data_IF_634906813000
#
_entry.id   IF_634906813000
#
_cell.length_a   1.000
_cell.length_b   1.000
_cell.length_c   1.000
_cell.angle_alpha   90.00
_cell.angle_beta   90.00
_cell.angle_gamma   90.00
#
_symmetry.space_group_name_H-M   'P 1'
#
loop_
_entity.id
_entity.type
_entity.pdbx_description
1 polymer ?
#
# COMPACT_ATOMS: atom_id res chain seq x y z
N UNK A 1 4.75 -10.59 -12.56
CA UNK A 1 6.64 -10.46 -12.36
C UNK A 1 7.18 -8.93 -12.49
N UNK A 2 7.20 -8.05 -11.30
CA UNK A 2 7.57 -7.70 -10.51
C UNK A 2 7.20 -7.56 -9.05
N UNK A 3 6.95 -8.22 -8.16
CA UNK A 3 6.51 -7.97 -6.84
C UNK A 3 7.47 -7.57 -5.59
N UNK A 4 8.51 -7.28 -5.91
CA UNK A 4 9.52 -7.47 -4.65
C UNK A 4 10.36 -6.31 -4.10
N UNK A 5 10.15 -5.30 -4.85
CA UNK A 5 10.93 -3.66 -5.05
C UNK A 5 10.62 -2.81 -4.09
N UNK A 6 9.14 -3.34 -3.42
CA UNK A 6 8.66 -2.38 -2.23
C UNK A 6 10.04 -1.94 -1.26
N UNK A 7 10.28 -3.15 -0.76
CA UNK A 7 10.92 -3.42 0.28
C UNK A 7 12.57 -1.97 0.54
N UNK A 8 13.09 -1.79 -1.06
CA UNK A 8 13.76 -0.94 -1.00
C UNK A 8 13.28 1.09 -1.17
N UNK A 9 12.14 0.65 -1.40
CA UNK A 9 11.49 2.57 -0.89
C UNK A 9 10.53 2.47 -0.25
N UNK A 10 10.30 1.71 0.90
CA UNK A 10 9.33 1.35 1.95
C UNK A 10 9.15 2.79 2.73
N UNK A 11 10.60 3.60 3.06
CA UNK A 11 10.41 4.68 3.83
C UNK A 11 9.83 5.84 3.30
N UNK A 12 9.81 6.00 1.64
CA UNK A 12 8.96 6.89 0.99
C UNK A 12 7.62 6.51 0.78
N UNK A 13 7.21 5.32 0.34
CA UNK A 13 5.86 4.87 0.32
C UNK A 13 5.63 4.67 1.76
N UNK A 14 5.70 4.56 2.83
CA UNK A 14 5.48 5.07 3.90
C UNK A 14 4.65 6.42 4.13
N UNK A 15 5.24 7.04 3.66
CA UNK A 15 4.94 8.55 3.77
C UNK A 15 3.51 8.73 2.95
N UNK A 16 3.39 7.99 1.63
CA UNK A 16 2.05 7.95 0.71
C UNK A 16 1.59 7.27 1.68
N UNK A 17 1.36 6.16 1.71
CA UNK A 17 0.47 5.28 2.29
C UNK A 17 -0.20 6.17 3.63
N UNK A 18 0.00 6.26 4.43
CA UNK A 18 -0.45 7.29 5.31
C UNK A 18 -1.16 8.32 4.98
N UNK A 19 -0.67 8.97 3.73
CA UNK A 19 -1.30 10.34 3.12
C UNK A 19 -2.48 9.65 2.75
N UNK A 20 -2.13 8.52 2.14
CA UNK A 20 -3.60 7.60 1.09
C UNK A 20 -4.68 7.48 2.62
N UNK A 21 -4.28 6.54 3.28
CA UNK A 21 -4.64 5.80 4.64
C UNK A 21 -4.24 6.56 5.95
N UNK A 22 -5.25 8.07 6.30
CA UNK A 22 -4.80 8.30 7.41
C UNK A 22 -5.25 7.98 8.41
N UNK A 23 -6.07 6.86 8.57
CA UNK A 23 -6.07 5.52 9.78
C UNK A 23 -5.14 5.18 10.32
N UNK A 24 -3.93 4.61 8.90
CA UNK A 24 -2.26 3.88 9.81
C UNK A 24 -1.91 5.09 10.18
N UNK A 25 -0.86 4.19 11.12
CA UNK A 25 0.03 4.98 12.43
C UNK A 25 1.30 4.82 11.69
N UNK A 26 2.44 5.37 11.94
CA UNK A 26 3.73 4.98 11.75
C UNK A 26 4.32 3.67 11.83
N UNK A 27 3.64 3.85 13.00
CA UNK A 27 4.48 2.26 13.46
C UNK A 27 3.42 0.90 13.21
N UNK A 28 2.05 1.03 12.51
CA UNK A 28 1.70 -0.27 11.81
C UNK A 28 2.53 -0.06 10.37
N UNK A 29 2.64 0.89 9.82
CA UNK A 29 3.01 1.35 8.58
C UNK A 29 4.68 0.49 8.58
N UNK A 30 5.15 0.71 9.59
CA UNK A 30 6.83 0.00 10.07
C UNK A 30 6.32 -1.14 10.28
N UNK A 31 5.62 -1.99 11.27
CA UNK A 31 5.36 -3.58 11.19
C UNK A 31 4.76 -4.49 9.86
N UNK A 32 4.32 -3.62 8.82
CA UNK A 32 3.90 -3.77 7.38
C UNK A 32 5.19 -4.21 6.63
N UNK A 33 5.99 -3.11 6.99
CA UNK A 33 7.57 -3.63 5.88
C UNK A 33 7.45 -3.77 4.07
N UNK A 34 6.68 -3.20 4.11
CA UNK A 34 5.84 -3.19 2.42
C UNK A 34 5.51 -4.28 1.86
N UNK A 35 5.25 -5.43 2.54
CA UNK A 35 4.11 -6.71 2.59
C UNK A 35 3.08 -6.29 2.32
N UNK A 36 2.68 -6.58 0.65
CA UNK A 36 0.99 -6.46 0.70
C UNK A 36 0.30 -6.47 1.45
N UNK A 37 0.35 -8.11 1.82
CA UNK A 37 -0.68 -9.57 2.04
C UNK A 37 -1.12 -7.94 3.89
N UNK A 38 0.06 -7.77 4.63
CA UNK A 38 -0.12 -7.59 5.72
C UNK A 38 -0.71 -5.90 5.63
N UNK A 39 -0.97 -5.05 4.58
CA UNK A 39 -1.39 -3.94 3.90
C UNK A 39 -2.46 -3.98 3.85
N UNK A 40 -3.04 -5.21 2.71
CA UNK A 40 -4.32 -5.87 2.83
C UNK A 40 -5.42 -5.87 4.15
N UNK A 41 -4.52 -7.12 4.63
CA UNK A 41 -5.10 -7.64 6.38
C UNK A 41 -5.28 -6.23 7.05
N UNK A 42 -4.21 -5.23 7.41
CA UNK A 42 -4.77 -3.66 7.67
C UNK A 42 -5.71 -3.21 7.09
N UNK A 43 -6.18 -3.11 6.57
CA UNK A 43 -7.06 -2.30 5.69
C UNK A 43 -8.72 -3.16 5.95
N UNK A 44 -8.50 -4.26 6.26
CA UNK A 44 -9.71 -4.85 6.28
C UNK A 44 -10.13 -4.82 7.83
N UNK A 45 -9.03 -4.86 8.92
CA UNK A 45 -9.43 -4.89 10.14
C UNK A 45 -9.71 -2.98 10.55
N UNK A 46 -8.94 -2.15 10.00
CA UNK A 46 -9.29 -0.92 10.27
C UNK A 46 -10.47 -0.18 9.33
N UNK A 47 -10.62 -0.65 8.27
CA UNK A 47 -11.22 0.31 7.65
C UNK A 47 -12.48 -0.40 7.12
N UNK A 48 -12.69 -2.17 7.53
CA UNK A 48 -14.00 -3.26 7.68
C UNK A 48 -14.22 -3.27 6.03
N UNK A 49 -12.77 -2.84 5.13
CA UNK A 49 -13.04 -3.89 3.90
C UNK A 49 -13.36 -5.22 3.44
N UNK A 50 -13.62 -5.61 2.54
CA UNK A 50 -13.33 -6.96 2.17
C UNK A 50 -12.11 -7.32 1.43
N UNK A 51 -11.60 -8.54 1.42
CA UNK A 51 -10.23 -8.48 0.59
C UNK A 51 -10.18 -8.06 -0.83
N UNK A 52 -11.22 -8.35 -1.32
CA UNK A 52 -11.07 -7.81 -2.98
C UNK A 52 -11.19 -6.30 -2.91
N UNK A 53 -11.81 -5.50 -1.85
CA UNK A 53 -11.72 -3.99 -1.85
C UNK A 53 -10.69 -3.51 -1.09
N UNK A 54 -9.88 -4.40 -0.56
CA UNK A 54 -8.53 -3.86 0.05
C UNK A 54 -7.51 -3.91 -0.81
N UNK A 55 -7.76 -5.48 -1.74
CA UNK A 55 -6.88 -5.72 -2.65
C UNK A 55 -7.07 -4.77 -4.00
N UNK A 56 -8.19 -4.19 -4.49
CA UNK A 56 -8.06 -2.81 -4.85
C UNK A 56 -7.81 -1.38 -5.14
N UNK A 57 -7.99 -0.97 -3.70
CA UNK A 57 -6.79 -0.09 -2.77
C UNK A 57 -5.60 -0.44 -3.10
N UNK A 58 -5.22 -1.24 -2.79
CA UNK A 58 -3.72 -1.60 -2.79
C UNK A 58 -3.08 -1.69 -3.91
N UNK A 59 -3.80 -2.29 -5.09
CA UNK A 59 -3.05 -2.24 -6.44
C UNK A 59 -3.13 -0.57 -6.88
N UNK A 60 -4.44 -0.09 -7.03
CA UNK A 60 -4.26 1.30 -6.92
C UNK A 60 -3.17 1.68 -6.62
N UNK A 61 -2.74 1.44 -5.17
CA UNK A 61 -1.73 3.14 -4.55
C UNK A 61 -0.53 1.95 -5.15
N UNK A 62 0.27 0.70 -5.61
CA UNK A 62 0.71 0.77 -5.95
C UNK A 62 0.66 0.77 -7.73
N UNK A 63 -0.19 1.13 -8.31
CA UNK A 63 0.21 1.78 -10.23
C UNK A 63 0.30 3.37 -10.22
N UNK A 64 -0.75 3.76 -8.83
CA UNK A 64 -0.57 5.19 -8.78
C UNK A 64 1.24 5.51 -8.46
N UNK A 65 1.69 5.08 -7.11
CA UNK A 65 2.88 5.33 -6.47
C UNK A 65 4.38 4.61 -7.06
N UNK A 66 4.40 3.77 -7.21
CA UNK A 66 5.41 2.67 -7.73
C UNK A 66 5.39 2.42 -9.30
N UNK A 67 4.54 2.51 -10.05
CA UNK A 67 4.51 2.11 -11.42
C UNK A 67 4.05 3.51 -12.24
N UNK A 68 5.14 4.46 -11.65
CA UNK A 68 4.69 6.08 -12.34
C UNK A 68 5.00 6.01 -13.74
N UNK A 69 4.83 5.13 -14.67
CA UNK A 69 5.42 4.87 -16.10
C UNK A 69 4.20 4.11 -17.02
N UNK A 70 2.82 4.44 -17.02
CA UNK A 70 1.70 3.93 -18.04
C UNK A 70 0.37 4.18 -18.10
N UNK A 71 0.14 5.66 -17.72
CA UNK A 71 -1.17 6.04 -18.73
C UNK A 71 -0.60 7.47 -18.98
N UNK A 72 -0.05 7.64 -20.29
CA UNK A 72 -0.53 8.44 -21.25
C UNK A 72 -1.46 8.23 -22.31
N UNK A 73 -2.61 8.42 -22.12
CA UNK A 73 -3.59 8.13 -23.32
C UNK A 73 -4.97 9.60 -22.82
#
# INVERSE_FOLDING_TARGET
>A
MNRDTLLGNWKQIKGKVKEKWGKFTDDELDQLEGKRDQIIGKLQEKYGYTRDRAEMEYNEFESTYLTGSTRKY
#
